data_IF_412949384436
#
_entry.id   IF_412949384436
#
_cell.length_a   1.000
_cell.length_b   1.000
_cell.length_c   1.000
_cell.angle_alpha   90.00
_cell.angle_beta   90.00
_cell.angle_gamma   90.00
#
_symmetry.space_group_name_H-M   'P 1'
#
loop_
_entity.id
_entity.type
_entity.pdbx_description
1 polymer ?
#
# COMPACT_ATOMS: atom_id res chain seq x y z
N UNK A 1 -2.40 7.73 8.29
CA UNK A 1 -2.69 9.02 8.87
C UNK A 1 -2.98 10.19 7.79
N UNK A 2 -2.09 10.31 7.21
CA UNK A 2 -1.24 11.24 5.90
C UNK A 2 -2.65 11.24 5.28
N UNK A 3 -2.61 10.09 4.14
CA UNK A 3 -3.28 9.75 3.14
C UNK A 3 -4.58 10.17 3.24
N UNK A 4 -5.04 9.38 5.07
CA UNK A 4 -6.72 10.09 5.46
C UNK A 4 -6.96 11.78 5.71
N UNK A 5 -5.82 12.39 6.35
CA UNK A 5 -5.82 13.51 6.25
C UNK A 5 -5.88 14.57 4.56
N UNK A 6 -5.33 14.05 4.04
CA UNK A 6 -5.17 14.00 2.79
C UNK A 6 -6.69 14.19 1.61
N UNK A 7 -7.33 12.82 2.16
CA UNK A 7 -8.60 13.25 1.22
C UNK A 7 -9.57 13.51 2.05
N UNK A 8 -9.61 13.85 3.42
CA UNK A 8 -10.53 14.87 3.89
C UNK A 8 -10.29 16.30 3.69
N UNK A 9 -8.95 16.41 3.44
CA UNK A 9 -8.82 17.94 2.60
C UNK A 9 -9.72 18.16 1.30
N UNK A 10 -9.32 17.35 0.80
CA UNK A 10 -9.97 16.91 -1.05
C UNK A 10 -11.69 17.33 -1.10
N UNK A 11 -11.96 16.29 -0.12
CA UNK A 11 -13.01 16.35 -0.31
C UNK A 11 -14.10 17.93 0.63
N UNK A 12 -12.80 18.46 1.41
CA UNK A 12 -13.57 19.71 2.39
C UNK A 12 -12.95 21.16 1.17
N UNK A 13 -12.68 20.52 -0.48
CA UNK A 13 -12.62 21.77 -1.28
C UNK A 13 -14.00 22.53 -1.76
N UNK A 14 -13.75 23.75 -2.04
CA UNK A 14 -15.25 24.49 -1.93
C UNK A 14 -15.65 24.13 -3.44
N UNK A 15 -14.96 23.58 -4.48
CA UNK A 15 -15.45 23.08 -5.99
C UNK A 15 -16.23 21.92 -5.50
N UNK A 16 -15.94 20.63 -4.59
CA UNK A 16 -17.23 19.87 -3.67
C UNK A 16 -18.24 20.13 -3.08
N UNK A 17 -18.42 21.32 -3.04
CA UNK A 17 -19.20 21.89 -1.89
C UNK A 17 -20.71 21.38 -2.48
N UNK A 18 -21.00 21.65 -3.39
CA UNK A 18 -22.31 21.12 -4.49
C UNK A 18 -22.94 19.54 -4.25
N UNK A 19 -21.55 18.56 -3.67
CA UNK A 19 -21.04 17.45 -4.10
C UNK A 19 -21.47 16.57 -2.91
N UNK A 20 -20.27 17.43 -1.43
CA UNK A 20 -20.28 16.70 -0.54
C UNK A 20 -21.45 16.95 0.46
N UNK A 21 -21.29 14.93 0.71
CA UNK A 21 -22.43 15.19 2.02
C UNK A 21 -21.37 15.06 3.54
N UNK A 22 -22.20 14.33 4.33
CA UNK A 22 -21.63 14.12 5.41
C UNK A 22 -20.75 13.18 4.97
N UNK A 23 -19.07 13.07 5.83
CA UNK A 23 -18.68 11.82 5.71
C UNK A 23 -19.10 10.89 6.77
N UNK A 24 -19.31 9.76 5.87
CA UNK A 24 -19.83 8.78 6.77
C UNK A 24 -19.17 7.33 7.38
N UNK A 25 -17.64 7.58 6.81
CA UNK A 25 -16.46 6.72 7.36
C UNK A 25 -14.95 7.83 7.22
N UNK A 26 -14.25 7.76 8.40
CA UNK A 26 -14.52 7.13 9.26
C UNK A 26 -15.85 8.11 10.52
N UNK A 27 -15.74 9.08 9.93
CA UNK A 27 -17.07 9.68 9.84
C UNK A 27 -16.44 11.28 10.90
N UNK A 28 -17.29 11.96 11.74
CA UNK A 28 -16.33 13.39 12.41
C UNK A 28 -15.99 13.12 13.75
N UNK A 29 -16.21 11.76 14.65
CA UNK A 29 -15.49 11.33 16.11
C UNK A 29 -14.26 11.01 16.37
N UNK A 30 -13.51 10.65 14.89
CA UNK A 30 -12.61 10.37 14.33
C UNK A 30 -11.67 11.54 13.97
N UNK A 31 -11.42 12.34 15.21
CA UNK A 31 -10.50 13.24 15.27
C UNK A 31 -9.14 13.55 15.45
N UNK A 32 -8.66 12.42 16.22
CA UNK A 32 -7.41 12.54 17.44
C UNK A 32 -6.48 11.75 16.25
N UNK A 33 -5.00 11.73 16.09
CA UNK A 33 -4.40 10.62 16.48
C UNK A 33 -4.69 8.92 16.97
N UNK A 34 -5.43 9.25 17.84
CA UNK A 34 -5.31 7.58 18.18
C UNK A 34 -6.47 6.98 17.79
N UNK A 35 -7.97 7.71 18.07
CA UNK A 35 -9.45 7.06 17.00
C UNK A 35 -8.50 6.88 15.31
N UNK A 36 -7.98 7.95 14.86
CA UNK A 36 -7.77 7.55 13.08
C UNK A 36 -6.76 6.72 13.13
N UNK A 37 -5.83 6.00 13.80
CA UNK A 37 -5.33 4.76 14.19
C UNK A 37 -6.12 3.84 14.02
N UNK A 38 -6.96 3.63 15.35
CA UNK A 38 -7.71 2.53 15.73
C UNK A 38 -8.43 2.21 14.65
N UNK A 39 -9.36 3.46 13.64
CA UNK A 39 -10.05 3.52 12.08
C UNK A 39 -9.30 2.77 11.22
N UNK A 40 -7.60 2.89 10.94
CA UNK A 40 -7.45 2.94 10.27
C UNK A 40 -6.98 0.89 9.99
N UNK A 41 -6.47 0.47 11.47
CA UNK A 41 -6.38 -0.39 11.66
C UNK A 41 -7.53 -1.62 11.29
N UNK A 42 -8.73 -0.97 12.02
CA UNK A 42 -9.86 -2.08 11.67
C UNK A 42 -10.41 -2.07 9.89
N UNK A 43 -10.22 -0.80 9.23
CA UNK A 43 -10.92 -0.57 7.60
C UNK A 43 -9.40 -0.23 6.96
N UNK A 44 -8.48 -1.38 7.23
CA UNK A 44 -7.33 -1.66 5.94
C UNK A 44 -7.71 -2.36 4.99
N UNK A 45 -7.51 -1.87 4.04
CA UNK A 45 -7.68 -3.03 2.39
C UNK A 45 -6.24 -3.00 1.67
N UNK A 46 -5.81 -4.16 1.25
CA UNK A 46 -4.69 -3.91 0.83
C UNK A 46 -5.22 -3.81 -0.82
N UNK A 47 -4.57 -3.32 -1.45
CA UNK A 47 -4.72 -2.81 -2.95
C UNK A 47 -4.31 -4.22 -3.87
N UNK A 48 -4.23 -5.40 -3.53
CA UNK A 48 -3.99 -6.88 -4.06
C UNK A 48 -2.89 -6.89 -5.21
N UNK A 49 -1.57 -5.64 -4.59
CA UNK A 49 -0.57 -5.60 -5.46
C UNK A 49 0.57 -6.16 -4.48
N UNK A 50 0.95 -7.64 -4.49
CA UNK A 50 1.71 -8.37 -3.92
C UNK A 50 2.65 -8.30 -4.50
N UNK A 51 4.20 -8.11 -4.17
CA UNK A 51 5.45 -8.02 -4.88
C UNK A 51 6.39 -8.57 -4.20
N UNK A 52 7.87 -8.67 -4.16
CA UNK A 52 9.14 -8.87 -3.80
C UNK A 52 9.45 -10.29 -2.50
N UNK A 53 8.36 -11.51 -2.98
CA UNK A 53 8.92 -12.36 -2.47
C UNK A 53 9.84 -13.57 -3.14
N UNK A 54 10.27 -13.28 -4.13
CA UNK A 54 11.56 -13.69 -4.52
C UNK A 54 12.47 -12.63 -5.61
N UNK A 55 12.83 -11.54 -4.12
CA UNK A 55 13.57 -10.42 -4.95
C UNK A 55 14.35 -10.69 -5.91
N UNK A 56 14.74 -9.82 -6.59
CA UNK A 56 15.46 -9.67 -7.59
C UNK A 56 17.41 -8.96 -6.92
N UNK A 57 18.15 -9.16 -7.22
CA UNK A 57 19.50 -8.59 -6.34
C UNK A 57 20.91 -9.41 -6.18
N UNK A 58 21.41 -8.07 -5.68
CA UNK A 58 23.28 -8.69 -5.62
C UNK A 58 23.91 -8.59 -4.26
N UNK A 59 22.73 -8.66 -3.17
CA UNK A 59 23.08 -9.33 -1.78
C UNK A 59 22.99 -10.58 -1.71
N UNK A 60 23.05 -10.70 -0.38
CA UNK A 60 23.16 -12.13 -0.01
C UNK A 60 21.43 -12.98 0.52
N UNK A 61 20.80 -11.54 0.25
CA UNK A 61 18.81 -11.89 0.67
C UNK A 61 18.31 -11.86 -0.87
N UNK A 62 19.16 -11.68 -1.85
CA UNK A 62 18.02 -12.08 -3.21
C UNK A 62 17.83 -13.44 -3.19
N UNK A 63 16.99 -13.96 -3.89
CA UNK A 63 16.45 -15.02 -4.50
C UNK A 63 17.15 -15.12 -5.95
N UNK A 64 16.75 -14.15 -6.75
CA UNK A 64 17.23 -14.63 -8.19
C UNK A 64 18.52 -13.05 -8.21
N UNK A 65 19.25 -13.65 -9.30
CA UNK A 65 20.31 -12.72 -9.84
C UNK A 65 19.42 -11.74 -10.88
N UNK A 66 20.18 -10.91 -11.66
CA UNK A 66 20.00 -10.10 -12.48
C UNK A 66 19.54 -10.25 -13.86
N UNK A 67 19.58 -11.78 -14.41
CA UNK A 67 18.98 -12.35 -15.18
C UNK A 67 17.97 -13.23 -14.72
N UNK A 68 17.61 -13.10 -13.73
CA UNK A 68 16.13 -14.30 -13.12
C UNK A 68 16.33 -15.05 -12.68
N UNK A 69 17.86 -15.84 -12.53
CA UNK A 69 17.81 -17.36 -12.13
C UNK A 69 18.14 -17.46 -10.67
N UNK A 70 17.71 -18.45 -10.25
CA UNK A 70 17.43 -18.66 -8.91
C UNK A 70 18.84 -19.30 -8.78
N UNK A 71 19.31 -18.45 -7.33
CA UNK A 71 20.30 -19.09 -6.45
C UNK A 71 20.69 -20.27 -6.39
N UNK A 72 21.39 -21.05 -6.85
CA UNK A 72 21.52 -22.43 -6.15
C UNK A 72 20.91 -23.49 -7.12
N UNK A 73 20.09 -23.13 -7.87
CA UNK A 73 19.77 -24.20 -9.04
C UNK A 73 19.86 -23.66 -10.36
N UNK A 74 20.05 -24.47 -10.90
CA UNK A 74 20.49 -24.75 -12.53
C UNK A 74 18.97 -24.62 -13.04
N UNK A 75 19.03 -23.92 -13.91
CA UNK A 75 17.97 -24.06 -15.16
C UNK A 75 16.71 -23.30 -14.68
N UNK A 76 16.46 -22.57 -13.35
CA UNK A 76 15.20 -21.84 -12.63
C UNK A 76 15.51 -20.95 -12.78
N UNK A 77 14.15 -19.93 -13.32
CA UNK A 77 13.74 -18.50 -13.04
C UNK A 77 12.11 -18.18 -12.51
N UNK A 78 12.52 -16.96 -12.18
CA UNK A 78 10.70 -16.60 -11.89
C UNK A 78 11.14 -15.27 -12.48
N UNK A 79 10.03 -15.03 -12.94
CA UNK A 79 9.55 -13.76 -13.89
C UNK A 79 8.03 -13.58 -13.96
N UNK A 80 7.98 -13.01 -12.69
CA UNK A 80 6.47 -12.38 -12.00
C UNK A 80 7.02 -11.07 -11.05
N UNK A 81 5.16 -10.63 -10.48
CA UNK A 81 5.55 -9.71 -8.99
C UNK A 81 6.34 -9.77 -7.94
N UNK A 82 7.00 -11.03 -7.85
CA UNK A 82 7.87 -11.55 -6.50
C UNK A 82 9.10 -11.23 -7.05
N UNK A 83 9.61 -10.86 -8.47
CA UNK A 83 10.97 -10.46 -8.70
C UNK A 83 11.14 -8.80 -8.56
N UNK A 84 10.22 -7.70 -8.15
CA UNK A 84 10.39 -7.05 -7.66
C UNK A 84 11.58 -6.98 -6.85
N UNK A 85 12.12 -5.44 -6.58
CA UNK A 85 13.37 -5.27 -5.85
C UNK A 85 12.50 -4.51 -4.36
#
# INVERSE_FOLDING_TARGET
AAGLAIARRIGEADELAGWRGTEIQPGPDVNDAASVRDYLKKGLLVYFHYAGTARIGTDDMAVVDLDLRVHGIDGLRVADASVMP
#
